data_IF_354888526029
#
_entry.id   IF_354888526029
#
_cell.length_a   1.000
_cell.length_b   1.000
_cell.length_c   1.000
_cell.angle_alpha   90.00
_cell.angle_beta   90.00
_cell.angle_gamma   90.00
#
_symmetry.space_group_name_H-M   'P 1'
#
loop_
_entity.id
_entity.type
_entity.pdbx_description
1 polymer ?
#
# COMPACT_ATOMS: atom_id res chain seq x y z
N UNK A 1 -17.69 -3.74 -6.51
CA UNK A 1 -17.66 -5.26 -7.69
C UNK A 1 -16.86 -5.25 -8.34
N UNK A 2 -15.36 -5.48 -7.74
CA UNK A 2 -13.86 -5.46 -8.07
C UNK A 2 -13.45 -6.19 -6.78
N UNK A 3 -13.71 -6.90 -5.69
CA UNK A 3 -12.59 -7.73 -4.38
C UNK A 3 -13.18 -8.71 -4.48
N UNK A 4 -14.37 -9.82 -5.32
CA UNK A 4 -14.84 -10.47 -5.17
C UNK A 4 -14.26 -11.47 -6.43
N UNK A 5 -13.68 -10.87 -7.38
CA UNK A 5 -13.16 -11.33 -8.59
C UNK A 5 -11.32 -11.75 -8.46
N UNK A 6 -10.95 -10.91 -7.66
CA UNK A 6 -9.70 -10.69 -7.18
C UNK A 6 -8.91 -11.39 -6.26
N UNK A 7 -9.65 -12.21 -5.20
CA UNK A 7 -9.68 -13.61 -4.22
C UNK A 7 -9.95 -14.70 -5.19
N UNK A 8 -10.80 -14.75 -6.25
CA UNK A 8 -11.18 -15.88 -6.66
C UNK A 8 -9.79 -16.62 -7.53
N UNK A 9 -9.42 -15.08 -8.25
CA UNK A 9 -8.22 -15.27 -9.33
C UNK A 9 -6.86 -15.52 -8.07
N UNK A 10 -6.81 -14.96 -7.00
CA UNK A 10 -5.61 -15.86 -5.72
C UNK A 10 -5.97 -16.80 -5.48
N UNK A 11 -7.09 -17.98 -5.67
CA UNK A 11 -6.72 -18.81 -5.62
C UNK A 11 -7.58 -19.00 -3.86
N UNK A 12 -7.89 -18.45 -3.56
CA UNK A 12 -8.54 -18.46 -2.02
C UNK A 12 -10.18 -18.91 -1.80
N UNK A 13 -10.47 -20.17 -0.92
CA UNK A 13 -11.61 -19.95 -0.97
C UNK A 13 -12.37 -19.27 0.28
N UNK A 14 -13.85 -18.46 -0.40
CA UNK A 14 -14.36 -17.59 0.24
C UNK A 14 -14.72 -17.78 1.74
N UNK A 15 -14.45 -19.04 2.13
CA UNK A 15 -14.51 -19.25 3.82
C UNK A 15 -13.69 -19.40 4.42
N UNK A 16 -12.56 -19.03 3.94
CA UNK A 16 -10.92 -19.30 4.67
C UNK A 16 -10.29 -17.78 4.64
N UNK A 17 -10.89 -16.96 3.67
CA UNK A 17 -10.22 -15.54 4.37
C UNK A 17 -11.17 -14.45 4.44
N UNK A 18 -11.02 -13.67 5.40
CA UNK A 18 -11.59 -12.04 5.62
C UNK A 18 -11.30 -11.06 5.15
N UNK A 19 -11.54 -10.47 4.00
CA UNK A 19 -11.22 -8.90 3.18
C UNK A 19 -12.05 -7.98 4.06
N UNK A 20 -10.59 -6.90 4.07
CA UNK A 20 -11.16 -5.81 4.66
C UNK A 20 -10.66 -4.81 3.66
N UNK A 21 -11.16 -3.50 3.36
CA UNK A 21 -11.11 -2.66 2.49
C UNK A 21 -10.58 -1.29 3.30
N UNK A 22 -9.55 -0.56 3.29
CA UNK A 22 -9.87 0.62 4.06
C UNK A 22 -9.14 1.79 3.09
N UNK A 23 -9.62 3.18 3.01
CA UNK A 23 -9.37 4.36 2.38
C UNK A 23 -9.09 5.55 3.33
N UNK A 24 -7.38 5.86 3.24
CA UNK A 24 -7.54 6.79 4.01
C UNK A 24 -5.88 7.58 3.26
N UNK A 25 -5.74 8.94 3.68
CA UNK A 25 -4.50 9.52 2.94
C UNK A 25 -3.02 8.87 3.87
N UNK A 26 -1.78 8.63 3.25
CA UNK A 26 -0.36 7.81 3.57
C UNK A 26 -0.37 8.19 5.33
N UNK A 27 -0.28 9.32 5.45
CA UNK A 27 -0.02 9.55 7.04
C UNK A 27 -1.06 8.96 8.15
N UNK A 28 -1.98 8.77 7.97
CA UNK A 28 -3.09 8.15 8.67
C UNK A 28 -2.78 6.61 9.03
N UNK A 29 -1.87 6.39 8.14
CA UNK A 29 -1.89 4.63 8.01
C UNK A 29 -1.60 3.69 9.20
N UNK A 30 -0.84 4.48 10.06
CA UNK A 30 -0.69 3.63 11.45
C UNK A 30 -1.79 3.84 12.62
N UNK A 31 -2.23 5.16 12.13
CA UNK A 31 -3.52 5.01 13.47
C UNK A 31 -4.35 3.93 12.78
N UNK A 32 -4.89 4.00 11.67
CA UNK A 32 -5.76 2.89 11.13
C UNK A 32 -6.00 1.69 11.61
N UNK A 33 -4.31 1.43 11.18
CA UNK A 33 -3.61 -0.03 11.20
C UNK A 33 -3.65 -0.38 13.13
N UNK A 34 -3.31 0.28 13.75
CA UNK A 34 -3.28 -0.06 15.21
C UNK A 34 -4.50 0.15 16.08
N UNK A 35 -5.41 0.70 15.36
CA UNK A 35 -7.18 0.83 15.70
C UNK A 35 -7.37 -0.62 15.31
N UNK A 36 -7.54 -0.86 14.17
CA UNK A 36 -7.70 -2.06 14.02
C UNK A 36 -7.48 -3.21 14.27
N UNK A 37 -5.88 -3.68 14.39
CA UNK A 37 -5.13 -4.32 14.78
C UNK A 37 -5.54 -4.47 16.91
N UNK A 38 -5.73 -3.77 17.19
CA UNK A 38 -6.51 -3.55 18.78
C UNK A 38 -7.74 -4.25 18.94
N UNK A 39 -8.74 -4.31 17.87
CA UNK A 39 -9.86 -4.86 17.86
C UNK A 39 -9.99 -5.91 17.24
N UNK A 40 -9.32 -6.66 16.12
CA UNK A 40 -9.53 -7.56 15.58
C UNK A 40 -8.27 -8.54 15.23
N UNK A 41 -8.32 -9.81 15.15
CA UNK A 41 -6.73 -10.68 14.41
C UNK A 41 -5.94 -9.67 13.66
N UNK A 42 -5.20 -10.35 13.82
CA UNK A 42 -3.91 -9.45 12.88
C UNK A 42 -3.71 -9.82 11.61
N UNK A 43 -3.16 -9.25 10.70
CA UNK A 43 -3.41 -9.47 8.74
C UNK A 43 -2.16 -10.35 8.88
N UNK A 44 -2.74 -11.67 8.19
CA UNK A 44 -1.90 -12.41 7.60
C UNK A 44 -0.97 -11.64 6.25
N UNK A 45 -2.19 -11.34 5.66
CA UNK A 45 -1.16 -10.59 4.01
C UNK A 45 -1.71 -8.91 4.08
N UNK A 46 -1.09 -7.89 3.52
CA UNK A 46 -1.42 -6.35 4.01
C UNK A 46 -1.26 -6.01 2.85
N UNK A 47 -2.15 -5.57 1.89
CA UNK A 47 -2.08 -4.96 0.70
C UNK A 47 -1.72 -3.43 1.01
N UNK A 48 -0.30 -3.06 0.56
CA UNK A 48 -0.94 -1.51 0.50
C UNK A 48 -0.54 -1.03 -1.54
N UNK A 49 -1.50 0.11 -0.97
CA UNK A 49 -2.22 1.03 -2.16
C UNK A 49 -2.48 2.09 -1.89
N UNK A 50 -1.17 3.04 -2.67
CA UNK A 50 -1.33 4.16 -2.75
C UNK A 50 -1.97 4.73 -3.81
N UNK A 51 -2.45 6.11 -3.49
CA UNK A 51 -3.54 6.68 -4.47
C UNK A 51 -3.16 7.75 -5.02
N UNK A 52 -3.05 8.57 -5.93
CA UNK A 52 -3.47 9.80 -6.62
C UNK A 52 -3.45 11.06 -5.34
N UNK A 53 -4.28 10.77 -4.38
CA UNK A 53 -4.43 11.49 -3.35
C UNK A 53 -3.34 11.50 -2.54
N UNK A 54 -2.57 10.32 -2.44
CA UNK A 54 -1.36 10.57 -1.75
C UNK A 54 0.12 11.43 -2.02
N UNK A 55 -0.06 11.59 -3.87
CA UNK A 55 1.39 12.11 -4.62
C UNK A 55 1.10 13.54 -4.72
N UNK A 56 -0.44 14.14 -4.00
CA UNK A 56 -0.23 15.59 -3.78
C UNK A 56 0.08 16.03 -2.76
N UNK A 57 -0.20 15.12 -1.42
CA UNK A 57 0.38 15.64 0.07
C UNK A 57 1.56 15.59 -0.25
N UNK A 58 2.37 14.47 -0.78
CA UNK A 58 4.31 14.15 -0.79
C UNK A 58 4.75 14.98 -1.01
N UNK A 59 4.19 15.69 -2.28
CA UNK A 59 5.40 16.66 -3.46
C UNK A 59 6.31 17.12 -2.48
N UNK A 60 6.06 17.65 -1.37
CA UNK A 60 6.98 18.56 -0.37
C UNK A 60 8.21 17.63 0.39
N UNK A 61 7.78 16.29 0.33
CA UNK A 61 8.38 15.42 1.33
C UNK A 61 8.98 14.64 0.38
N UNK A 62 10.51 13.49 0.69
CA UNK A 62 10.77 12.75 -0.28
C UNK A 62 9.94 11.24 0.27
N UNK A 63 8.66 11.12 -0.57
CA UNK A 63 7.63 10.27 -0.06
C UNK A 63 8.37 8.90 0.40
N UNK A 64 9.07 8.48 -0.75
CA UNK A 64 10.08 7.08 -0.99
C UNK A 64 10.01 6.52 0.06
N UNK A 65 10.88 7.77 1.06
CA UNK A 65 11.48 7.87 2.61
C UNK A 65 10.64 7.14 3.77
N UNK A 66 9.76 7.98 3.65
CA UNK A 66 8.61 7.68 4.50
C UNK A 66 8.19 6.43 4.69
N UNK A 67 7.46 6.25 3.02
CA UNK A 67 6.43 4.78 2.91
C UNK A 67 7.48 3.83 3.20
N UNK A 68 8.86 3.68 2.94
CA UNK A 68 9.96 2.51 3.29
C UNK A 68 9.84 2.33 4.72
N UNK A 69 10.16 3.54 5.67
CA UNK A 69 10.14 3.44 6.85
C UNK A 69 8.79 2.82 7.74
N UNK A 70 7.78 3.28 7.26
CA UNK A 70 6.06 2.48 7.16
C UNK A 70 5.67 1.54 7.00
N UNK A 71 6.20 0.60 5.77
CA UNK A 71 6.79 -0.74 5.38
C UNK A 71 7.54 -1.06 6.19
N UNK A 72 8.64 -1.09 6.86
CA UNK A 72 9.41 -1.63 7.99
C UNK A 72 8.85 -1.63 9.57
N UNK A 73 8.50 -0.37 9.69
CA UNK A 73 7.60 0.08 11.13
C UNK A 73 6.53 -1.52 11.20
N UNK A 74 5.38 -1.76 10.15
CA UNK A 74 4.55 -2.74 10.09
C UNK A 74 5.17 -4.02 9.77
N UNK A 75 6.23 -4.16 9.16
CA UNK A 75 7.02 -5.74 9.36
C UNK A 75 7.60 -6.03 10.61
N UNK A 76 8.09 -5.15 11.50
CA UNK A 76 8.27 -5.49 12.99
C UNK A 76 7.12 -5.38 13.81
N UNK A 77 6.03 -4.71 13.53
CA UNK A 77 4.67 -5.00 14.30
C UNK A 77 4.07 -5.94 14.62
N UNK A 78 3.94 -6.61 12.69
CA UNK A 78 3.39 -7.64 12.76
C UNK A 78 4.67 -8.61 12.28
N UNK A 79 5.08 -9.71 13.14
CA UNK A 79 5.90 -10.58 12.61
C UNK A 79 5.21 -11.60 11.51
N UNK A 80 5.50 -11.93 10.41
CA UNK A 80 5.04 -13.04 9.61
C UNK A 80 4.00 -12.36 8.96
N UNK A 81 3.78 -10.97 8.88
CA UNK A 81 2.40 -10.25 7.69
C UNK A 81 3.63 -10.78 6.56
N UNK A 82 2.31 -10.33 5.50
CA UNK A 82 2.77 -10.59 3.66
C UNK A 82 2.35 -9.05 3.44
N UNK A 83 3.69 -7.96 3.63
CA UNK A 83 3.21 -6.97 2.87
C UNK A 83 3.29 -7.09 1.45
N UNK A 84 2.33 -6.52 0.56
CA UNK A 84 2.41 -6.33 -1.03
C UNK A 84 2.16 -5.06 -1.31
N UNK A 85 3.35 -4.73 -2.39
CA UNK A 85 2.37 -3.27 -2.95
C UNK A 85 1.64 -3.29 -4.18
N UNK A 86 0.39 -2.94 -4.06
CA UNK A 86 -0.18 -2.66 -5.41
C UNK A 86 -0.07 -1.23 -6.19
N UNK A 87 0.81 -1.56 -6.81
CA UNK A 87 1.20 -0.43 -8.07
C UNK A 87 -0.31 0.63 -8.13
N UNK A 88 -0.34 2.15 -7.84
CA UNK A 88 -0.68 2.66 -8.63
C UNK A 88 -0.64 2.53 -10.36
N UNK A 89 -1.81 2.91 -10.63
CA UNK A 89 -2.26 2.89 -12.05
C UNK A 89 -1.87 4.02 -12.71
N UNK A 90 -1.84 4.13 -13.96
CA UNK A 90 -1.84 5.80 -14.75
C UNK A 90 -3.63 6.50 -14.76
N UNK A 91 -3.56 7.65 -14.41
CA UNK A 91 -4.14 8.76 -14.69
C UNK A 91 -4.24 9.62 -15.96
N UNK A 92 -5.00 9.91 -16.33
CA UNK A 92 -5.50 10.47 -17.80
C UNK A 92 -5.77 11.73 -17.25
N UNK A 93 -6.20 12.00 -15.96
CA UNK A 93 -5.73 13.76 -15.72
C UNK A 93 -6.07 13.40 -13.85
N UNK A 94 -4.98 14.30 -13.41
CA UNK A 94 -4.46 14.64 -12.15
C UNK A 94 -5.01 16.15 -12.12
N UNK A 95 -6.33 16.03 -11.14
CA UNK A 95 -7.18 17.03 -10.64
C UNK A 95 -6.45 18.31 -10.38
N UNK A 96 -5.40 18.28 -9.41
CA UNK A 96 -4.56 19.57 -9.25
C UNK A 96 -3.10 19.75 -9.75
N UNK A 97 -2.67 18.80 -11.12
CA UNK A 97 -1.61 18.93 -10.76
C UNK A 97 -1.36 20.33 -12.25
N UNK A 98 0.14 20.89 -11.38
CA UNK A 98 0.50 22.13 -12.81
C UNK A 98 1.65 21.51 -13.42
N UNK A 99 1.80 20.19 -13.82
CA UNK A 99 2.67 19.11 -14.57
C UNK A 99 1.98 17.85 -14.63
N UNK A 100 1.47 17.49 -15.28
CA UNK A 100 1.30 15.79 -15.71
C UNK A 100 2.10 14.81 -15.98
N UNK A 101 2.88 15.43 -16.57
CA UNK A 101 3.94 14.33 -17.08
C UNK A 101 5.42 14.62 -15.78
N UNK A 102 5.08 15.57 -15.08
CA UNK A 102 6.11 15.14 -13.54
C UNK A 102 5.48 14.35 -12.73
N UNK A 103 3.88 14.86 -12.54
CA UNK A 103 3.05 13.53 -11.81
C UNK A 103 3.30 12.21 -12.43
N UNK A 104 3.87 11.92 -13.42
CA UNK A 104 3.53 10.60 -13.94
C UNK A 104 4.73 9.74 -13.77
N UNK A 105 6.01 10.97 -14.25
CA UNK A 105 7.35 10.13 -13.81
C UNK A 105 7.77 10.01 -12.22
N UNK A 106 6.82 10.64 -11.26
CA UNK A 106 6.80 10.47 -9.89
C UNK A 106 5.95 9.70 -9.50
N UNK A 107 4.81 9.22 -10.06
CA UNK A 107 4.08 7.58 -10.21
C UNK A 107 5.13 6.41 -10.57
N UNK A 108 5.89 6.57 -11.41
CA UNK A 108 6.41 5.71 -12.02
C UNK A 108 7.90 4.98 -11.37
N UNK A 109 8.56 6.44 -10.78
CA UNK A 109 9.22 6.38 -9.62
C UNK A 109 8.60 5.69 -8.74
N UNK A 110 7.83 5.90 -7.78
CA UNK A 110 7.29 5.30 -6.31
C UNK A 110 7.41 4.48 -6.02
N UNK A 111 6.30 3.79 -7.46
CA UNK A 111 5.75 2.60 -8.02
C UNK A 111 7.30 1.47 -8.12
N UNK A 112 8.58 1.94 -8.75
CA UNK A 112 9.58 1.33 -9.21
C UNK A 112 10.40 0.89 -8.14
N UNK A 113 10.49 2.00 -6.78
CA UNK A 113 10.87 2.25 -5.53
C UNK A 113 10.40 1.26 -5.17
N UNK A 114 9.12 1.18 -4.50
CA UNK A 114 8.30 0.67 -3.20
C UNK A 114 8.26 -0.85 -3.54
N UNK A 115 8.35 -1.06 -4.95
CA UNK A 115 7.73 -2.59 -5.57
C UNK A 115 8.88 -3.21 -5.13
N UNK A 116 10.42 -2.45 -5.51
CA UNK A 116 11.43 -3.10 -5.42
C UNK A 116 11.99 -3.28 -4.14
N UNK A 117 11.61 -2.47 -3.23
CA UNK A 117 11.28 -2.16 -1.54
C UNK A 117 11.03 -3.69 -0.59
N UNK A 118 9.54 -3.68 -0.81
CA UNK A 118 8.67 -4.43 -0.30
C UNK A 118 9.05 -5.95 -0.80
N UNK A 119 9.31 -5.68 -1.99
CA UNK A 119 9.89 -7.61 -2.64
C UNK A 119 11.29 -7.44 -1.74
N UNK A 120 11.96 -6.92 -1.38
CA UNK A 120 13.30 -7.79 -0.20
C UNK A 120 12.65 -7.60 1.30
N UNK A 121 11.76 -6.60 1.52
CA UNK A 121 11.32 -6.87 2.97
C UNK A 121 10.60 -8.14 3.32
N UNK A 122 9.66 -8.25 2.07
CA UNK A 122 9.01 -9.42 1.79
C UNK A 122 9.51 -11.00 1.86
N UNK A 123 10.75 -11.05 1.88
CA UNK A 123 11.54 -12.45 1.96
C UNK A 123 12.26 -12.75 3.17
N UNK A 124 12.24 -12.05 4.57
CA UNK A 124 12.96 -11.92 5.57
C UNK A 124 12.10 -13.21 6.39
N UNK A 125 12.68 -14.58 6.14
CA UNK A 125 12.47 -15.93 6.76
C UNK A 125 12.74 -16.95 6.58
N UNK A 126 13.58 -17.35 5.95
CA UNK A 126 14.56 -18.96 6.28
C UNK A 126 16.36 -18.27 6.41
#
# INVERSE_FOLDING_TARGET
MYCWTLLRELGFLERQVTVQWFGFQWPGLFDRLMEKASSEEHPHVLVLHAGGNDMEVMSQMDPVRLMKLDVDKICLLFPGVMVVWSEMVPRLVWRWAQDHSAMERSRIKLNKLLSAFVRRSGVGGD
#
